data_IF_188152694017
#
_entry.id   IF_188152694017
#
_cell.length_a   1.000
_cell.length_b   1.000
_cell.length_c   1.000
_cell.angle_alpha   90.00
_cell.angle_beta   90.00
_cell.angle_gamma   90.00
#
_symmetry.space_group_name_H-M   'P 1'
#
loop_
_entity.id
_entity.type
_entity.pdbx_description
1 polymer ?
#
# COMPACT_ATOMS: atom_id res chain seq x y z
N UNK A 1 -5.43 23.20 -12.09
CA UNK A 1 -6.56 23.18 -12.06
C UNK A 1 -7.11 21.22 -12.43
N UNK A 2 -7.74 20.87 -11.33
CA UNK A 2 -8.08 19.57 -11.32
C UNK A 2 -8.53 19.08 -12.15
N UNK A 3 -8.47 17.66 -12.67
CA UNK A 3 -9.29 17.48 -14.25
C UNK A 3 -9.78 15.67 -13.35
N UNK A 4 -10.99 15.64 -13.70
CA UNK A 4 -11.17 13.89 -13.75
C UNK A 4 -12.19 13.67 -14.57
N UNK A 5 -11.94 12.74 -14.77
CA UNK A 5 -12.66 11.93 -16.06
C UNK A 5 -12.71 10.50 -15.89
N UNK A 6 -13.91 9.72 -16.40
CA UNK A 6 -13.77 8.33 -16.93
C UNK A 6 -13.81 7.61 -18.16
N UNK A 7 -12.54 6.72 -18.52
CA UNK A 7 -12.39 6.31 -19.76
C UNK A 7 -12.56 4.69 -19.66
N UNK A 8 -13.87 4.41 -19.94
CA UNK A 8 -14.36 3.04 -19.66
C UNK A 8 -13.91 2.61 -18.29
N UNK A 9 -13.28 1.54 -17.77
CA UNK A 9 -13.10 1.34 -16.90
C UNK A 9 -12.20 1.91 -15.56
N UNK A 10 -11.83 3.12 -16.19
CA UNK A 10 -10.65 3.90 -15.78
C UNK A 10 -10.64 5.38 -15.35
N UNK A 11 -10.59 5.63 -13.92
CA UNK A 11 -10.84 7.31 -13.49
C UNK A 11 -9.86 7.65 -13.97
N UNK A 12 -9.62 8.34 -14.90
CA UNK A 12 -8.57 9.21 -14.87
C UNK A 12 -8.17 10.93 -14.23
N UNK A 13 -7.20 11.27 -13.66
CA UNK A 13 -7.36 12.14 -12.45
C UNK A 13 -5.83 12.96 -13.09
N UNK A 14 -5.67 13.87 -13.07
CA UNK A 14 -4.86 15.26 -14.19
C UNK A 14 -4.58 16.19 -12.94
N UNK A 15 -3.32 16.59 -12.79
CA UNK A 15 -3.25 17.89 -11.46
C UNK A 15 -1.91 18.63 -12.20
N UNK A 16 -1.97 19.82 -11.64
CA UNK A 16 -0.65 20.77 -12.29
C UNK A 16 0.34 19.69 -12.33
N UNK A 17 1.07 19.13 -11.88
CA UNK A 17 2.04 17.99 -11.05
C UNK A 17 2.21 16.69 -11.57
N UNK A 18 0.78 16.31 -11.83
CA UNK A 18 1.00 14.98 -12.42
C UNK A 18 -0.08 14.26 -12.82
N UNK A 19 -0.05 13.22 -13.44
CA UNK A 19 -1.44 12.08 -13.72
C UNK A 19 -1.60 10.97 -13.15
N UNK A 20 -2.49 10.55 -13.01
CA UNK A 20 -2.58 9.44 -12.27
C UNK A 20 -3.87 8.60 -12.54
N UNK A 21 -3.98 7.11 -12.43
CA UNK A 21 -5.41 6.57 -12.83
C UNK A 21 -5.81 5.52 -11.95
N UNK A 22 -7.28 4.92 -11.58
CA UNK A 22 -7.36 4.16 -10.74
C UNK A 22 -8.70 3.34 -11.78
N UNK A 23 -8.09 2.14 -11.94
CA UNK A 23 -8.84 1.25 -12.35
C UNK A 23 -9.94 0.52 -11.35
N UNK A 24 -11.38 0.55 -11.93
CA UNK A 24 -12.47 0.20 -11.27
C UNK A 24 -13.08 -1.34 -11.79
N UNK A 25 -12.26 -1.89 -12.55
CA UNK A 25 -12.45 -3.09 -13.00
C UNK A 25 -11.02 -3.73 -13.84
N UNK A 26 -11.08 -5.30 -12.85
CA UNK A 26 -9.64 -5.98 -13.66
C UNK A 26 -8.77 -6.07 -12.54
N UNK A 27 -7.48 -5.87 -12.58
CA UNK A 27 -6.41 -5.71 -11.44
C UNK A 27 -6.75 -3.66 -10.86
N UNK A 28 -7.33 -4.41 -9.35
CA UNK A 28 -8.21 -3.21 -8.78
C UNK A 28 -7.39 -2.74 -7.65
N UNK A 29 -8.00 -1.59 -6.97
CA UNK A 29 -7.69 -0.96 -5.67
C UNK A 29 -6.18 -0.01 -6.39
N UNK A 30 -6.05 0.62 -5.21
CA UNK A 30 -4.47 1.81 -5.79
C UNK A 30 -4.91 2.45 -6.47
N UNK A 31 -4.03 2.92 -7.32
CA UNK A 31 -3.60 3.73 -8.57
C UNK A 31 -2.49 2.70 -9.60
N UNK A 32 -2.90 2.43 -10.20
CA UNK A 32 -3.23 1.37 -11.92
C UNK A 32 -2.04 1.90 -12.14
N UNK A 33 -1.09 0.39 -12.47
CA UNK A 33 0.71 0.80 -13.01
C UNK A 33 0.87 1.35 -13.82
N UNK A 34 1.92 2.38 -13.98
CA UNK A 34 2.43 2.98 -14.62
C UNK A 34 1.63 4.42 -14.82
N UNK A 35 0.73 4.60 -14.27
CA UNK A 35 -0.38 5.96 -14.73
C UNK A 35 -0.05 6.87 -13.67
N UNK A 36 0.67 6.78 -12.46
CA UNK A 36 1.58 8.07 -11.75
C UNK A 36 2.51 8.66 -12.45
N UNK A 37 2.38 9.65 -13.10
CA UNK A 37 3.55 10.62 -14.29
C UNK A 37 3.46 11.96 -13.09
N UNK A 38 4.88 12.16 -12.98
CA UNK A 38 5.32 13.74 -12.56
C UNK A 38 5.38 14.22 -14.00
N UNK A 39 4.87 15.13 -14.01
CA UNK A 39 5.22 15.95 -15.43
C UNK A 39 6.19 17.03 -14.67
N UNK A 40 6.74 17.33 -14.00
CA UNK A 40 7.93 17.67 -13.86
C UNK A 40 9.34 16.97 -13.75
N UNK A 41 9.26 15.76 -14.37
CA UNK A 41 10.19 15.27 -14.87
C UNK A 41 10.09 13.98 -15.49
N UNK A 42 8.36 13.65 -16.22
CA UNK A 42 8.19 12.92 -17.06
C UNK A 42 8.52 11.35 -16.41
N UNK A 43 8.65 11.42 -14.77
CA UNK A 43 9.02 10.15 -14.22
C UNK A 43 8.11 9.03 -14.74
N UNK A 44 7.68 7.85 -14.60
CA UNK A 44 6.17 6.94 -13.89
C UNK A 44 7.18 6.15 -12.71
N UNK A 45 5.79 5.54 -12.28
CA UNK A 45 5.74 4.31 -11.20
C UNK A 45 6.36 3.12 -12.47
N UNK A 46 6.96 2.42 -11.58
CA UNK A 46 7.55 1.10 -11.94
C UNK A 46 6.69 -0.04 -11.92
N UNK A 47 6.18 -0.08 -11.14
CA UNK A 47 5.32 -1.20 -10.71
C UNK A 47 4.36 -2.15 -11.32
N UNK A 48 3.39 -2.52 -10.58
CA UNK A 48 2.27 -3.34 -10.71
C UNK A 48 1.11 -2.25 -10.64
N UNK A 49 1.14 -1.10 -9.39
CA UNK A 49 0.10 -0.47 -9.31
C UNK A 49 0.97 0.04 -8.02
N UNK A 50 0.37 1.31 -6.94
CA UNK A 50 0.91 2.09 -5.98
C UNK A 50 -0.71 2.10 -5.17
N UNK A 51 -0.36 1.54 -3.66
CA UNK A 51 -1.33 1.14 -2.44
C UNK A 51 -2.20 0.18 -2.76
N UNK A 52 -1.61 -1.05 -3.01
CA UNK A 52 -2.59 -2.17 -3.95
C UNK A 52 -2.80 -3.02 -2.59
N UNK A 53 -4.18 -3.50 -2.51
CA UNK A 53 -4.16 -4.11 -1.71
C UNK A 53 -4.79 -5.53 -1.68
N UNK A 54 -4.87 -6.36 -0.87
CA UNK A 54 -4.80 -7.88 -0.72
C UNK A 54 -5.71 -8.75 -0.13
N UNK A 55 -5.59 -8.91 0.89
CA UNK A 55 -6.53 -10.07 1.84
C UNK A 55 -6.25 -9.30 3.44
N UNK A 56 -6.92 -9.68 4.18
CA UNK A 56 -6.66 -10.04 5.74
C UNK A 56 -6.09 -11.15 6.31
N UNK A 57 -4.88 -11.10 7.45
CA UNK A 57 -4.41 -12.07 8.00
C UNK A 57 -4.37 -12.25 9.02
N UNK A 58 -3.76 -12.91 10.11
CA UNK A 58 -3.32 -12.71 11.41
C UNK A 58 -2.01 -13.31 11.56
N UNK A 59 -0.70 -13.47 12.04
CA UNK A 59 0.46 -14.44 12.69
C UNK A 59 0.28 -15.21 13.14
N UNK A 60 -0.15 -16.08 12.73
CA UNK A 60 -0.42 -17.64 13.00
C UNK A 60 -0.23 -18.79 12.43
N UNK A 61 0.16 -19.98 12.64
CA UNK A 61 0.03 -20.91 11.34
C UNK A 61 -1.39 -21.46 11.40
N UNK A 62 -1.15 -21.81 10.28
CA UNK A 62 -2.27 -23.00 9.77
C UNK A 62 -2.48 -24.33 10.77
N UNK A 63 -3.46 -25.06 11.32
CA UNK A 63 -3.20 -26.44 11.39
C UNK A 63 -3.99 -27.60 10.42
N UNK A 64 -3.64 -28.79 11.02
CA UNK A 64 -4.37 -29.44 9.98
C UNK A 64 -6.06 -29.72 9.44
N UNK A 65 -6.66 -29.09 10.80
CA UNK A 65 -8.12 -28.84 10.49
C UNK A 65 -8.52 -27.55 9.69
N UNK A 66 -7.59 -26.85 8.90
CA UNK A 66 -7.93 -25.49 7.99
C UNK A 66 -7.52 -26.12 6.60
N UNK A 67 -8.98 -26.05 6.02
CA UNK A 67 -8.76 -26.68 4.26
C UNK A 67 -7.67 -26.11 3.84
N UNK A 68 -7.36 -27.08 2.49
CA UNK A 68 -5.71 -26.88 1.86
C UNK A 68 -6.16 -25.84 1.50
N UNK A 69 -7.03 -25.56 0.57
CA UNK A 69 -7.01 -23.87 -0.43
C UNK A 69 -7.53 -23.24 0.27
N UNK A 70 -6.88 -23.09 2.07
CA UNK A 70 -7.44 -21.75 2.63
C UNK A 70 -6.33 -22.08 3.62
N UNK A 71 -5.06 -22.61 3.36
CA UNK A 71 -3.87 -22.38 4.01
C UNK A 71 -3.22 -21.38 3.57
N UNK A 72 -2.47 -20.58 4.09
CA UNK A 72 -1.41 -19.65 3.72
C UNK A 72 -0.25 -20.37 3.19
N UNK A 73 0.34 -20.11 2.58
CA UNK A 73 1.64 -20.91 2.10
C UNK A 73 2.86 -19.85 2.73
N UNK A 74 3.59 -20.56 3.61
CA UNK A 74 5.16 -20.30 3.46
C UNK A 74 5.99 -21.42 3.64
N UNK A 75 7.19 -20.60 4.33
CA UNK A 75 8.42 -21.68 4.30
C UNK A 75 9.31 -21.66 2.66
N UNK A 76 9.12 -20.63 1.56
CA UNK A 76 9.32 -20.53 0.21
C UNK A 76 9.99 -19.05 0.37
N UNK A 77 10.61 -19.02 -0.54
CA UNK A 77 11.12 -17.77 -1.73
C UNK A 77 10.07 -16.43 -1.85
N UNK A 78 9.17 -17.17 -1.66
CA UNK A 78 7.98 -15.79 -1.79
C UNK A 78 7.31 -15.47 -0.61
N UNK A 79 6.92 -16.45 0.39
CA UNK A 79 6.36 -15.96 1.27
C UNK A 79 7.30 -15.73 2.36
N UNK A 80 8.59 -16.41 2.39
CA UNK A 80 9.50 -16.47 3.79
C UNK A 80 9.13 -17.54 4.60
N UNK A 81 10.22 -17.60 5.33
CA UNK A 81 9.77 -18.30 6.98
C UNK A 81 8.73 -16.99 7.96
N UNK A 82 7.69 -17.09 7.45
CA UNK A 82 7.11 -15.90 8.23
C UNK A 82 5.55 -16.26 8.53
N UNK A 83 5.25 -17.60 9.13
CA UNK A 83 3.76 -18.14 8.76
C UNK A 83 2.43 -16.90 9.44
N UNK A 84 1.46 -17.50 8.44
CA UNK A 84 0.29 -15.94 8.40
C UNK A 84 -0.70 -17.29 8.10
N UNK A 85 -1.67 -17.09 8.64
CA UNK A 85 -3.22 -17.41 8.42
C UNK A 85 -4.34 -16.64 7.98
N UNK A 86 -4.96 -17.00 6.61
CA UNK A 86 -6.26 -15.38 6.15
C UNK A 86 -6.77 -15.65 7.28
N UNK A 87 -7.48 -14.50 7.18
CA UNK A 87 -8.90 -14.27 8.00
C UNK A 87 -9.69 -14.14 7.27
N UNK A 88 -9.43 -13.34 5.93
CA UNK A 88 -10.82 -12.92 4.96
C UNK A 88 -10.42 -13.08 3.52
N UNK A 89 -10.44 -13.48 2.86
CA UNK A 89 -10.55 -13.71 1.28
C UNK A 89 -11.65 -12.96 0.25
N UNK A 90 -11.36 -13.22 -1.09
CA UNK A 90 -9.88 -13.59 -2.04
C UNK A 90 -9.09 -12.29 -1.74
N UNK A 91 -7.65 -12.44 -2.53
CA UNK A 91 -6.74 -11.36 -2.87
C UNK A 91 -7.56 -9.98 -3.99
N UNK A 92 -8.21 -9.09 -2.92
CA UNK A 92 -8.95 -7.70 -3.46
C UNK A 92 -8.35 -7.52 -4.99
N UNK A 93 -6.93 -7.48 -4.83
CA UNK A 93 -6.17 -6.82 -6.59
C UNK A 93 -6.52 -7.30 -7.58
N UNK A 94 -6.16 -8.97 -7.70
CA UNK A 94 -6.62 -10.04 -8.43
C UNK A 94 -8.44 -10.62 -8.75
N UNK A 95 -8.59 -10.83 -7.79
CA UNK A 95 -9.83 -11.24 -8.08
C UNK A 95 -11.24 -10.93 -7.21
N UNK A 96 -10.82 -9.83 -7.08
CA UNK A 96 -12.32 -8.83 -6.66
C UNK A 96 -12.95 -8.23 -8.27
N UNK A 97 -12.42 -8.45 -9.43
CA UNK A 97 -12.48 -7.90 -10.45
C UNK A 97 -13.15 -6.67 -10.88
N UNK A 98 -13.78 -5.84 -9.60
CA UNK A 98 -14.55 -4.49 -10.04
C UNK A 98 -14.99 -4.35 -8.26
N UNK A 99 -14.40 -3.10 -8.47
CA UNK A 99 -15.01 -1.98 -7.34
C UNK A 99 -15.95 -0.98 -7.43
N UNK A 100 -17.21 -1.32 -6.70
CA UNK A 100 -17.85 0.21 -6.74
C UNK A 100 -16.99 1.02 -6.31
N UNK A 101 -17.28 2.69 -6.94
CA UNK A 101 -16.67 3.87 -6.61
C UNK A 101 -17.66 5.13 -6.75
N UNK A 102 -16.77 5.96 -5.75
CA UNK A 102 -17.55 7.49 -5.68
C UNK A 102 -16.48 8.47 -6.00
N UNK A 103 -16.55 9.47 -7.17
CA UNK A 103 -15.25 10.71 -6.87
C UNK A 103 -16.14 12.03 -6.31
N UNK A 104 -15.32 12.65 -5.74
CA UNK A 104 -15.50 13.91 -5.03
C UNK A 104 -14.74 14.53 -5.75
N UNK A 105 -15.09 15.68 -6.34
CA UNK A 105 -14.80 16.74 -7.32
C UNK A 105 -14.59 18.09 -6.01
N UNK A 106 -13.57 18.38 -5.81
CA UNK A 106 -13.02 19.47 -4.41
C UNK A 106 -12.36 20.99 -5.21
N UNK A 107 -12.60 22.15 -4.23
CA UNK A 107 -11.68 23.18 -4.99
C UNK A 107 -10.56 22.92 -5.95
N UNK A 108 -9.51 21.98 -5.18
CA UNK A 108 -7.91 21.98 -4.98
C UNK A 108 -7.47 20.51 -5.19
N UNK A 109 -8.74 19.54 -5.76
CA UNK A 109 -8.38 18.28 -5.32
C UNK A 109 -9.14 17.80 -6.27
N UNK A 110 -8.77 16.35 -6.30
CA UNK A 110 -10.27 15.02 -6.63
C UNK A 110 -9.55 14.09 -5.78
N UNK A 111 -10.99 13.37 -5.32
CA UNK A 111 -10.44 12.04 -4.31
C UNK A 111 -11.67 10.81 -5.58
N UNK A 112 -11.13 9.68 -4.87
CA UNK A 112 -11.57 8.81 -5.38
C UNK A 112 -12.02 7.90 -4.34
N UNK A 113 -13.43 7.47 -3.94
CA UNK A 113 -13.71 6.63 -3.09
C UNK A 113 -13.54 5.24 -3.17
N UNK A 114 -13.19 3.87 -2.84
CA UNK A 114 -13.60 2.80 -3.16
C UNK A 114 -13.59 1.73 -2.29
N UNK A 115 -14.23 0.55 -1.99
CA UNK A 115 -14.47 -0.25 -1.03
C UNK A 115 -15.09 -1.88 -1.57
N UNK A 116 -14.77 -2.80 -0.94
CA UNK A 116 -15.06 -4.09 -0.70
C UNK A 116 -15.19 -4.67 0.23
N UNK A 117 -16.23 -5.76 0.41
CA UNK A 117 -16.46 -6.47 1.45
C UNK A 117 -16.29 -8.40 0.57
N UNK A 118 -15.14 -8.33 1.88
CA UNK A 118 -14.30 -10.15 2.11
C UNK A 118 -15.87 -11.00 1.57
N UNK A 119 -15.88 -11.78 0.68
CA UNK A 119 -16.88 -13.08 0.45
C UNK A 119 -16.19 -14.05 1.04
N UNK A 120 -15.24 -14.32 1.29
CA UNK A 120 -14.77 -16.17 1.90
C UNK A 120 -14.26 -15.82 3.09
N UNK A 121 -14.23 -16.76 4.14
CA UNK A 121 -13.46 -16.40 5.37
C UNK A 121 -12.76 -17.60 5.52
N UNK A 122 -11.49 -18.03 6.19
CA UNK A 122 -10.92 -19.20 6.63
C UNK A 122 -11.67 -19.61 8.01
N UNK A 123 -12.45 -20.95 8.12
CA UNK A 123 -13.16 -21.11 9.62
C UNK A 123 -12.33 -21.12 11.00
N UNK A 124 -12.49 -20.14 11.69
CA UNK A 124 -13.76 -19.94 12.34
C UNK A 124 -14.72 -18.55 11.92
N UNK A 125 -13.54 -18.33 10.83
CA UNK A 125 -13.76 -16.62 10.56
C UNK A 125 -15.54 -16.69 9.47
N UNK A 126 -16.24 -15.46 10.09
CA UNK A 126 -17.12 -14.87 8.91
C UNK A 126 -16.77 -14.24 7.89
N UNK A 127 -16.99 -14.37 6.57
CA UNK A 127 -17.15 -13.30 5.57
C UNK A 127 -17.78 -11.54 5.76
N UNK A 128 -17.37 -10.83 5.20
CA UNK A 128 -18.44 -9.46 5.47
C UNK A 128 -17.73 -8.88 5.65
N UNK A 129 -16.26 -8.64 6.19
CA UNK A 129 -15.75 -7.28 6.65
C UNK A 129 -15.49 -6.26 5.54
N UNK A 130 -15.81 -4.79 5.56
CA UNK A 130 -15.88 -4.31 4.69
C UNK A 130 -14.05 -3.31 4.67
N UNK A 131 -13.35 -3.58 3.68
CA UNK A 131 -12.15 -2.25 2.99
C UNK A 131 -13.14 -1.54 2.89
N UNK A 132 -12.71 0.11 2.82
CA UNK A 132 -12.59 1.16 2.29
C UNK A 132 -11.12 1.73 1.93
N UNK A 133 -11.18 2.31 0.38
CA UNK A 133 -9.77 3.13 0.11
C UNK A 133 -10.51 4.09 -0.15
N UNK A 134 -9.68 5.35 0.32
CA UNK A 134 -10.14 7.16 -0.20
C UNK A 134 -8.48 7.48 -0.45
N UNK A 135 -8.80 7.85 -1.80
CA UNK A 135 -7.26 8.64 -2.65
C UNK A 135 -7.81 9.61 -2.99
N UNK A 136 -7.16 10.50 -1.94
CA UNK A 136 -7.10 12.00 -2.91
C UNK A 136 -5.85 12.78 -3.43
N UNK A 137 -6.49 13.27 -4.52
CA UNK A 137 -5.26 14.12 -5.40
C UNK A 137 -5.14 15.67 -5.28
N UNK A 138 -4.40 15.68 -4.16
CA UNK A 138 -4.30 17.46 -4.27
C UNK A 138 -3.66 18.23 -5.61
N UNK A 139 -3.72 19.27 -6.10
CA UNK A 139 -3.30 20.23 -6.85
C UNK A 139 -2.35 20.54 -6.45
N UNK A 140 -1.45 21.23 -7.32
CA UNK A 140 -0.06 21.69 -6.73
C UNK A 140 1.51 21.00 -6.03
N UNK A 141 0.96 20.19 -5.84
CA UNK A 141 1.91 18.67 -4.89
C UNK A 141 1.91 17.78 -5.99
N UNK A 142 3.76 17.63 -5.46
CA UNK A 142 3.79 15.94 -6.53
C UNK A 142 3.21 14.54 -6.00
N UNK A 143 2.16 14.38 -5.03
CA UNK A 143 1.74 13.40 -4.34
C UNK A 143 0.70 13.50 -3.93
N UNK A 144 0.26 12.09 -3.97
CA UNK A 144 -1.13 11.89 -3.12
C UNK A 144 -1.45 11.32 -2.15
N UNK A 145 -2.87 11.15 -1.61
CA UNK A 145 -2.88 10.48 0.01
C UNK A 145 -3.47 9.26 -0.45
N UNK A 146 -3.51 7.79 0.46
CA UNK A 146 -4.30 6.69 0.75
C UNK A 146 -4.37 6.67 2.17
N UNK A 147 -6.28 6.15 2.22
CA UNK A 147 -6.00 5.94 3.57
C UNK A 147 -7.19 4.90 3.36
N UNK A 148 -6.35 3.93 3.97
CA UNK A 148 -6.99 2.08 3.72
C UNK A 148 -8.10 2.25 4.63
N UNK A 149 -8.88 1.52 5.07
CA UNK A 149 -9.99 1.32 6.40
C UNK A 149 -10.54 0.41 6.24
N UNK A 150 -10.44 -0.81 7.66
CA UNK A 150 -10.95 -2.14 7.50
C UNK A 150 -11.91 -1.58 8.96
N UNK A 151 -13.32 -2.45 8.49
CA UNK A 151 -14.16 -2.83 9.68
C UNK A 151 -14.84 -4.01 9.60
N UNK A 152 -14.24 -4.76 10.77
CA UNK A 152 -14.12 -6.31 10.56
C UNK A 152 -15.58 -6.38 11.15
N UNK A 153 -15.71 -7.78 10.55
CA UNK A 153 -17.41 -8.67 11.29
C UNK A 153 -16.70 -9.42 12.63
N UNK A 154 -15.57 -9.71 12.41
CA UNK A 154 -14.86 -11.31 13.32
C UNK A 154 -14.11 -10.55 14.38
N UNK A 155 -13.84 -10.96 15.85
CA UNK A 155 -13.10 -10.37 16.85
C UNK A 155 -11.70 -11.48 16.58
N UNK A 156 -10.69 -10.81 16.04
CA UNK A 156 -9.73 -11.44 15.97
C UNK A 156 -8.55 -10.66 16.61
N UNK A 157 -7.66 -11.67 17.80
CA UNK A 157 -6.61 -10.91 18.54
C UNK A 157 -5.47 -9.65 17.68
N UNK A 158 -5.24 -10.25 16.75
CA UNK A 158 -3.71 -9.80 15.89
C UNK A 158 -4.62 -9.24 14.36
N UNK A 159 -5.62 -8.52 13.92
CA UNK A 159 -5.81 -8.12 12.66
C UNK A 159 -5.04 -7.73 11.86
N UNK A 160 -4.77 -8.24 10.81
CA UNK A 160 -3.46 -7.10 9.86
C UNK A 160 -4.31 -6.99 8.14
N UNK A 161 -3.86 -6.37 7.75
CA UNK A 161 -4.48 -6.06 6.17
C UNK A 161 -3.27 -5.78 5.54
N UNK A 162 -2.56 -6.93 4.27
CA UNK A 162 -1.83 -6.82 3.65
C UNK A 162 -1.78 -5.69 1.99
N UNK A 163 -0.93 -4.91 1.97
CA UNK A 163 -1.20 -4.32 0.99
C UNK A 163 0.53 -3.93 0.28
N UNK A 164 0.84 -3.86 -1.01
CA UNK A 164 2.24 -3.57 -1.44
C UNK A 164 2.35 -2.00 -1.47
N UNK A 165 3.52 -1.45 -0.87
CA UNK A 165 3.92 0.08 -0.25
C UNK A 165 4.83 0.37 -0.51
N UNK A 166 5.65 1.56 -1.33
CA UNK A 166 4.34 2.07 -2.27
C UNK A 166 3.64 1.34 -3.81
N UNK A 167 5.02 0.42 -4.02
CA UNK A 167 4.05 -0.74 -5.03
C UNK A 167 5.63 -1.50 -5.59
N UNK A 168 5.87 -2.61 -6.41
CA UNK A 168 6.72 -2.81 -5.94
C UNK A 168 7.44 -2.42 -7.57
N UNK A 169 8.93 -3.20 -7.62
CA UNK A 169 9.64 -2.37 -8.45
C UNK A 169 9.99 -3.52 -9.66
N UNK A 170 9.47 -3.20 -11.25
CA UNK A 170 10.07 -4.25 -12.58
C UNK A 170 11.31 -3.39 -12.44
N UNK A 171 12.20 -4.75 -12.97
CA UNK A 171 13.58 -4.70 -13.05
C UNK A 171 13.91 -6.07 -13.96
N UNK A 172 15.29 -5.60 -14.92
CA UNK A 172 16.39 -6.35 -15.19
C UNK A 172 17.43 -6.17 -14.69
N UNK A 173 17.62 -7.13 -13.44
CA UNK A 173 18.94 -7.43 -12.78
C UNK A 173 19.41 -5.90 -12.48
N UNK A 174 18.43 -4.98 -11.96
CA UNK A 174 17.95 -3.73 -11.40
C UNK A 174 18.45 -2.49 -12.10
N UNK A 175 18.02 -2.87 -13.77
CA UNK A 175 18.45 -1.56 -15.00
C UNK A 175 17.28 -0.26 -14.43
N UNK A 176 15.99 -0.56 -13.77
CA UNK A 176 15.69 0.85 -13.96
C UNK A 176 15.32 1.39 -13.13
N UNK A 177 16.17 0.79 -11.98
CA UNK A 177 16.71 1.87 -10.49
C UNK A 177 17.96 1.92 -10.16
N UNK A 178 18.08 3.16 -8.98
CA UNK A 178 19.70 3.45 -8.71
C UNK A 178 19.82 2.98 -7.41
N UNK A 179 18.70 2.52 -6.16
CA UNK A 179 18.69 2.06 -5.22
C UNK A 179 17.73 2.19 -4.16
N UNK A 180 17.00 1.89 -3.25
CA UNK A 180 15.84 1.80 -2.62
C UNK A 180 16.38 2.18 -1.04
N UNK A 181 15.62 3.52 -0.48
CA UNK A 181 15.79 3.90 0.64
C UNK A 181 14.47 3.39 1.62
N UNK A 182 15.19 2.62 2.92
CA UNK A 182 14.29 2.16 4.11
C UNK A 182 14.48 3.42 4.89
N UNK A 183 13.51 4.21 5.86
CA UNK A 183 13.93 4.93 6.73
C UNK A 183 14.36 3.88 8.33
N UNK A 184 14.08 3.02 8.23
CA UNK A 184 14.23 2.32 9.50
C UNK A 184 15.79 1.30 8.96
N UNK A 185 16.08 1.36 7.74
CA UNK A 185 16.90 0.68 7.54
C UNK A 185 18.67 1.16 6.82
N UNK A 186 18.30 2.48 5.61
CA UNK A 186 18.72 2.88 5.31
C UNK A 186 18.60 3.06 3.60
N UNK A 187 20.24 3.28 3.22
CA UNK A 187 20.15 2.96 1.70
C UNK A 187 20.64 1.38 1.12
N UNK A 188 20.03 1.16 0.05
CA UNK A 188 19.78 -0.20 -0.17
C UNK A 188 20.65 -0.19 -2.12
N UNK A 189 21.40 -0.70 -2.74
CA UNK A 189 22.18 -0.42 -3.98
C UNK A 189 21.08 -1.36 -5.00
N UNK A 190 20.47 -0.74 -6.11
CA UNK A 190 19.79 -2.24 -7.33
C UNK A 190 20.62 -3.48 -7.21
N UNK A 191 22.08 -3.65 -6.96
CA UNK A 191 22.44 -4.44 -6.99
C UNK A 191 22.39 -5.66 -6.16
N UNK A 192 22.03 -5.10 -4.70
CA UNK A 192 21.26 -6.11 -3.85
C UNK A 192 20.16 -7.11 -4.13
N UNK A 193 19.57 -6.77 -5.36
CA UNK A 193 18.07 -7.19 -5.82
C UNK A 193 18.57 -8.22 -6.86
N UNK A 194 19.71 -8.35 -7.79
CA UNK A 194 20.08 -9.08 -8.93
C UNK A 194 19.46 -10.56 -8.44
N UNK A 195 19.92 -11.41 -7.55
CA UNK A 195 19.55 -12.45 -7.22
C UNK A 195 18.04 -12.77 -6.32
N UNK A 196 17.51 -13.81 -6.46
CA UNK A 196 15.78 -13.86 -5.41
C UNK A 196 15.97 -14.23 -3.93
N UNK A 197 15.90 -13.85 -3.09
CA UNK A 197 16.60 -13.99 -1.39
C UNK A 197 14.79 -13.73 -0.88
N UNK A 198 14.42 -14.53 -0.09
CA UNK A 198 13.37 -14.69 0.62
C UNK A 198 12.97 -13.38 1.43
N UNK A 199 11.73 -13.31 1.89
CA UNK A 199 11.01 -11.90 2.60
C UNK A 199 12.19 -11.44 3.94
N UNK A 200 12.52 -12.80 4.91
CA UNK A 200 13.33 -12.72 5.73
C UNK A 200 14.45 -12.76 6.25
N UNK A 201 15.07 -12.77 4.90
CA UNK A 201 16.46 -13.19 5.16
C UNK A 201 17.46 -11.77 4.73
N UNK A 202 16.75 -10.67 4.61
CA UNK A 202 17.40 -8.94 4.60
C UNK A 202 17.12 -8.76 4.41
N UNK A 203 15.43 -7.77 4.00
CA UNK A 203 15.22 -5.89 4.49
C UNK A 203 13.67 -6.47 4.97
N UNK A 204 14.01 -7.42 6.03
CA UNK A 204 12.25 -7.30 7.31
C UNK A 204 12.72 -6.35 8.20
N UNK A 205 11.58 -5.67 8.25
CA UNK A 205 11.13 -5.34 9.33
C UNK A 205 9.89 -5.57 9.90
N UNK A 206 9.74 -5.91 11.47
CA UNK A 206 8.51 -6.28 12.41
C UNK A 206 8.63 -5.50 13.69
N UNK A 207 7.35 -4.88 13.85
CA UNK A 207 6.85 -3.97 14.97
C UNK A 207 7.48 -5.03 16.30
N UNK A 208 8.46 -4.19 17.49
CA UNK A 208 8.61 -4.55 18.82
C UNK A 208 8.41 -3.16 19.29
N UNK A 209 7.74 -4.17 20.28
CA UNK A 209 7.37 -2.94 21.32
C UNK A 209 8.87 -1.77 21.74
N UNK A 210 8.20 -0.53 21.76
CA UNK A 210 9.68 0.32 22.26
C UNK A 210 10.34 0.36 21.15
N UNK A 211 10.47 -0.32 20.11
CA UNK A 211 11.34 -0.51 18.83
C UNK A 211 10.74 0.37 17.64
N UNK A 212 9.62 0.77 17.47
CA UNK A 212 9.04 1.55 16.42
C UNK A 212 9.74 2.91 15.48
N UNK A 213 10.25 2.78 14.69
CA UNK A 213 11.14 3.84 14.02
C UNK A 213 10.27 5.16 14.23
N UNK A 214 10.94 6.35 14.33
CA UNK A 214 10.15 7.22 13.97
C UNK A 214 9.90 7.72 12.68
N UNK A 215 10.47 7.79 11.81
CA UNK A 215 9.96 7.44 9.78
C UNK A 215 9.46 6.18 9.59
N UNK A 216 8.43 6.00 8.78
CA UNK A 216 8.26 4.57 8.39
C UNK A 216 7.99 5.20 6.54
N UNK A 217 9.13 5.74 5.66
CA UNK A 217 9.61 5.81 4.41
C UNK A 217 10.00 4.24 3.79
N UNK A 218 9.24 4.28 2.88
CA UNK A 218 9.90 3.14 1.80
C UNK A 218 9.94 4.10 0.67
N UNK A 219 11.37 4.24 -0.15
CA UNK A 219 11.15 4.87 -1.62
C UNK A 219 12.18 4.20 -2.30
N UNK A 220 12.03 4.70 -3.75
CA UNK A 220 13.38 4.16 -4.54
C UNK A 220 13.72 5.12 -5.51
N UNK A 221 14.30 4.96 -5.68
CA UNK A 221 15.12 6.02 -6.60
C UNK A 221 15.50 5.67 -7.80
N UNK A 222 14.69 6.71 -9.13
CA UNK A 222 14.80 6.10 -10.64
C UNK A 222 15.99 6.95 -10.90
N UNK A 223 16.53 5.83 -12.00
CA UNK A 223 17.38 6.38 -13.19
C UNK A 223 17.52 7.61 -13.42
N UNK A 224 16.81 8.42 -13.35
CA UNK A 224 17.25 9.98 -13.56
C UNK A 224 17.35 10.43 -12.56
N UNK A 225 17.27 9.96 -11.36
CA UNK A 225 17.73 10.76 -9.83
C UNK A 225 16.60 11.41 -9.17
N UNK A 226 15.16 11.35 -9.74
CA UNK A 226 13.96 11.25 -8.65
C UNK A 226 14.12 9.97 -7.80
N UNK A 227 12.89 10.51 -6.67
CA UNK A 227 12.68 9.39 -5.75
C UNK A 227 11.04 9.49 -5.80
N UNK A 228 10.43 7.93 -6.09
CA UNK A 228 9.22 7.62 -5.76
C UNK A 228 9.39 7.10 -4.23
N UNK A 229 8.26 7.34 -3.17
CA UNK A 229 8.30 7.42 -2.41
C UNK A 229 6.61 6.74 -2.13
N UNK A 230 6.77 6.01 -0.68
CA UNK A 230 5.32 6.11 -0.27
C UNK A 230 5.28 5.90 1.70
N UNK A 231 4.47 6.69 2.65
CA UNK A 231 5.09 6.93 3.48
C UNK A 231 3.40 6.42 4.51
N UNK A 232 3.93 5.74 5.76
CA UNK A 232 3.02 5.34 7.02
C UNK A 232 3.09 6.34 7.17
N UNK A 233 2.21 7.31 7.18
CA UNK A 233 2.36 9.05 8.49
C UNK A 233 2.16 8.31 9.90
N UNK A 234 1.44 7.45 10.64
CA UNK A 234 1.74 6.97 11.72
C UNK A 234 2.27 5.53 11.51
N UNK A 235 3.54 5.72 11.75
CA UNK A 235 4.57 4.36 11.81
C UNK A 235 4.04 3.19 12.43
N UNK A 236 3.45 3.81 14.26
CA UNK A 236 2.81 2.87 14.80
C UNK A 236 2.02 1.51 14.17
N UNK A 237 1.07 2.04 13.32
CA UNK A 237 0.47 1.37 12.35
C UNK A 237 0.97 -0.28 11.88
N UNK A 238 2.29 -0.17 11.25
CA UNK A 238 2.73 -0.70 10.76
C UNK A 238 3.23 -2.13 11.54
N UNK A 239 2.77 -2.81 11.33
CA UNK A 239 3.03 -4.60 11.90
C UNK A 239 4.29 -5.18 11.42
N UNK A 240 4.60 -5.34 10.17
CA UNK A 240 5.28 -5.70 9.37
C UNK A 240 5.47 -5.41 7.78
N UNK A 241 6.76 -5.42 7.62
CA UNK A 241 7.22 -5.07 6.48
C UNK A 241 8.54 -5.33 5.47
N UNK A 242 8.74 -5.75 4.64
CA UNK A 242 9.74 -6.29 3.62
C UNK A 242 9.74 -6.06 2.53
N UNK A 243 11.32 -5.78 1.76
CA UNK A 243 11.50 -5.52 1.12
C UNK A 243 12.30 -6.50 0.22
N UNK A 244 11.98 -7.40 -0.59
CA UNK A 244 12.99 -9.10 -1.32
C UNK A 244 12.42 -8.86 -2.64
N UNK A 245 13.53 -9.69 -3.06
CA UNK A 245 13.46 -10.34 -4.67
C UNK A 245 13.25 -11.28 -5.25
N UNK A 246 12.33 -11.64 -5.80
CA UNK A 246 11.65 -12.68 -6.56
C UNK A 246 11.21 -11.68 -8.00
N UNK A 247 12.23 -12.39 -9.18
CA UNK A 247 12.30 -11.39 -9.93
C UNK A 247 11.84 -10.25 -10.58
N UNK A 248 11.29 -9.39 -9.23
CA UNK A 248 10.75 -7.85 -9.27
C UNK A 248 11.43 -7.18 -7.70
N UNK A 249 11.95 -6.54 -7.51
CA UNK A 249 11.56 -5.60 -6.18
C UNK A 249 10.40 -6.04 -5.74
N UNK A 250 10.18 -6.86 -4.36
CA UNK A 250 8.48 -6.88 -4.00
C UNK A 250 8.47 -5.94 -2.35
N UNK A 251 7.79 -5.48 -2.98
CA UNK A 251 7.52 -3.90 -1.23
C UNK A 251 6.43 -4.97 -0.86
N UNK A 252 6.05 -5.40 -0.02
CA UNK A 252 5.23 -5.47 1.15
C UNK A 252 4.59 -4.84 2.34
N UNK A 253 4.39 -4.45 2.71
CA UNK A 253 3.53 -4.06 3.82
C UNK A 253 2.42 -4.40 4.77
N UNK A 254 2.28 -4.88 5.86
CA UNK A 254 1.17 -5.06 6.88
C UNK A 254 0.65 -3.98 7.98
N UNK A 255 -0.16 -3.82 8.21
CA UNK A 255 -0.77 -2.70 8.72
C UNK A 255 -1.72 -3.64 9.41
N UNK A 256 -1.88 -3.13 11.33
CA UNK A 256 -2.72 -3.98 12.07
C UNK A 256 -2.00 -4.12 12.99
N UNK A 257 -2.42 -5.35 13.73
CA UNK A 257 -1.03 -6.07 14.44
C UNK A 257 -1.79 -6.04 16.21
N UNK A 258 -3.39 -5.23 16.30
CA UNK A 258 -3.74 -5.73 17.23
C UNK A 258 -5.10 -6.35 17.25
N UNK A 259 -5.75 -6.14 18.25
CA UNK A 259 -7.11 -6.74 18.34
C UNK A 259 -8.03 -5.84 17.88
N UNK A 260 -9.13 -6.14 17.00
CA UNK A 260 -9.92 -5.69 16.79
C UNK A 260 -11.68 -6.70 16.91
N UNK A 261 -12.05 -6.06 17.59
CA UNK A 261 -13.87 -6.81 17.89
C UNK A 261 -14.51 -6.53 16.57
N UNK A 262 -15.31 -7.57 16.25
CA UNK A 262 -16.63 -7.24 15.64
C UNK A 262 -17.39 -6.18 15.25
N UNK A 263 -17.24 -5.36 14.60
CA UNK A 263 -18.16 -3.97 14.37
C UNK A 263 -17.25 -3.29 14.06
N UNK A 264 -15.53 -3.58 14.92
CA UNK A 264 -14.58 -2.09 14.98
C UNK A 264 -13.95 -1.83 13.75
N UNK A 265 -13.30 -0.83 13.32
CA UNK A 265 -12.23 -0.23 12.12
C UNK A 265 -11.33 -0.07 13.07
N UNK A 266 -10.18 -0.25 11.91
CA UNK A 266 -8.56 0.05 11.81
C UNK A 266 -8.02 0.42 10.71
N UNK A 267 -6.99 0.95 10.47
CA UNK A 267 -6.93 1.61 9.09
C UNK A 267 -5.38 2.12 9.27
N UNK A 268 -5.08 2.86 8.24
CA UNK A 268 -3.61 3.51 7.84
C UNK A 268 -3.89 4.54 6.77
N UNK A 269 -2.80 5.31 7.10
CA UNK A 269 -3.09 6.76 6.15
C UNK A 269 -1.55 6.53 5.70
N UNK A 270 -1.26 6.58 4.15
CA UNK A 270 -0.46 6.90 3.44
C UNK A 270 -0.05 7.65 2.65
N UNK A 271 1.14 8.74 2.26
CA UNK A 271 1.47 9.65 1.42
C UNK A 271 2.29 8.95 0.71
N UNK A 272 1.75 8.87 -0.82
CA UNK A 272 2.78 8.43 -2.17
C UNK A 272 3.34 9.21 -3.27
N UNK A 273 4.52 9.82 -3.47
CA UNK A 273 4.74 10.93 -4.38
C UNK A 273 6.23 11.13 -4.91
N UNK A 274 6.59 11.72 -5.85
CA UNK A 274 7.97 11.90 -6.01
C UNK A 274 8.27 13.30 -5.36
N UNK A 275 9.50 13.06 -5.43
CA UNK A 275 10.28 13.83 -4.88
C UNK A 275 11.93 14.04 -5.19
N UNK A 276 12.65 14.72 -5.17
CA UNK A 276 13.95 15.42 -5.79
C UNK A 276 15.04 14.29 -5.05
N UNK A 277 14.65 14.23 -3.38
CA UNK A 277 15.71 14.29 -3.27
C UNK A 277 15.19 13.24 -1.28
N UNK A 278 15.67 13.05 -0.45
CA UNK A 278 15.43 12.37 0.15
C UNK A 278 15.06 13.49 1.67
N UNK A 279 15.53 14.53 1.85
CA UNK A 279 15.66 15.62 2.30
C UNK A 279 14.10 16.36 2.52
N UNK A 280 13.90 16.20 1.27
CA UNK A 280 12.31 17.05 0.57
C UNK A 280 11.27 15.90 1.15
N UNK A 281 11.62 14.53 0.94
CA UNK A 281 11.07 13.58 1.27
C UNK A 281 10.77 13.41 3.08
N UNK A 282 11.52 13.43 3.67
CA UNK A 282 11.54 13.18 5.11
C UNK A 282 10.56 14.81 5.53
N UNK A 283 11.11 15.97 5.35
CA UNK A 283 10.15 17.46 5.48
C UNK A 283 8.36 17.11 5.21
N UNK A 284 8.31 16.36 4.09
CA UNK A 284 6.76 16.42 3.34
C UNK A 284 6.11 15.36 5.04
N UNK A 285 7.09 14.24 5.16
CA UNK A 285 6.60 13.39 6.11
C UNK A 285 6.62 14.00 7.34
N UNK A 286 7.39 14.65 8.30
CA UNK A 286 7.20 15.25 9.24
C UNK A 286 5.71 16.24 9.06
N UNK A 287 5.64 16.79 8.30
CA UNK A 287 4.63 17.78 7.97
C UNK A 287 3.40 17.15 8.28
N UNK A 288 3.21 15.69 7.99
CA UNK A 288 2.19 14.83 8.10
C UNK A 288 2.01 14.08 9.42
N UNK A 289 3.11 14.13 9.75
CA UNK A 289 2.84 12.45 10.43
C UNK A 289 2.58 12.87 12.00
N UNK A 290 1.75 11.23 12.20
CA UNK A 290 0.70 11.48 13.46
C UNK A 290 -0.46 11.44 12.81
N UNK A 291 -0.97 11.23 11.51
CA UNK A 291 -2.29 11.24 10.99
C UNK A 291 -2.64 9.73 10.94
N UNK A 292 -3.59 9.55 10.93
CA UNK A 292 -4.08 8.20 11.38
C UNK A 292 -5.88 8.14 10.86
N UNK A 293 -6.44 9.42 10.06
CA UNK A 293 -7.57 9.35 9.54
C UNK A 293 -7.70 9.88 8.02
N UNK A 294 -8.34 9.90 6.96
CA UNK A 294 -8.19 11.09 6.11
C UNK A 294 -9.56 11.31 5.84
N UNK A 295 -9.71 12.33 5.74
CA UNK A 295 -11.87 12.76 5.25
C UNK A 295 -11.72 13.82 4.35
N UNK A 296 -12.38 13.45 3.56
CA UNK A 296 -13.18 14.34 2.34
C UNK A 296 -14.71 14.66 2.54
N UNK A 297 -15.05 16.14 2.59
CA UNK A 297 -15.97 16.57 2.02
C UNK A 297 -15.86 17.66 0.64
N UNK A 298 -17.16 18.03 0.95
CA UNK A 298 -17.08 18.82 -0.63
C UNK A 298 -16.47 20.13 -0.91
N UNK A 299 -15.59 20.75 -0.14
CA UNK A 299 -14.81 21.69 -0.30
C UNK A 299 -13.21 21.55 0.73
N UNK A 300 -13.18 20.85 1.15
CA UNK A 300 -12.14 20.06 1.87
C UNK A 300 -11.60 19.00 1.85
N UNK A 301 -10.35 18.08 1.91
CA UNK A 301 -9.79 17.00 2.58
C UNK A 301 -9.15 17.74 3.90
N UNK A 302 -9.02 16.57 5.34
CA UNK A 302 -8.15 16.33 6.02
C UNK A 302 -7.82 15.22 6.66
N UNK A 303 -6.70 15.47 7.37
CA UNK A 303 -5.91 14.75 8.08
C UNK A 303 -6.09 14.78 9.27
N UNK A 304 -6.37 13.71 10.43
CA UNK A 304 -6.76 13.68 11.56
C UNK A 304 -5.47 12.74 12.60
#
# INVERSE_FOLDING_TARGET
>A
MVRVWRDGTVVRIETEKYFAAVQTEGYVSGVMARSFVDKQTGSKDLGFGLVIVDFLLEPRMDDESTPEHLRYSWGDKIHGNIPKRFVELPQICTQARKLPFEIFEGKNFVAVKQWFNWTIARPPYKPGSRWEQLLVFPDRVRWFLAYDKVTSVNTVDCLLLRMDMPGHIRHQSGDSFRQVYLSYHGFIPASAFIEDFAPDERFLYRREDGKVPEKFIRAYQLRNGVWLAGMALHPPTVYEAWCHQRGYVCLIQEVGGWKVQAGESFGAVHLIGYFDDVDEMERVFETFKGARELQVSANEWKLK
#
